data_IF_761007737946
#
_entry.id   IF_761007737946
#
_cell.length_a   1.000
_cell.length_b   1.000
_cell.length_c   1.000
_cell.angle_alpha   90.00
_cell.angle_beta   90.00
_cell.angle_gamma   90.00
#
_symmetry.space_group_name_H-M   'P 1'
#
loop_
_entity.id
_entity.type
_entity.pdbx_description
1 polymer ?
#
# COMPACT_ATOMS: atom_id res chain seq x y z
N UNK A 1 -5.24 9.22 25.67
CA UNK A 1 -3.69 8.81 25.61
C UNK A 1 -3.74 7.49 24.09
N UNK A 2 -2.88 7.78 23.61
CA UNK A 2 -2.76 6.83 22.74
C UNK A 2 -2.67 5.60 22.10
N UNK A 3 -1.82 4.99 23.35
CA UNK A 3 -1.55 3.58 23.17
C UNK A 3 -1.39 3.42 25.54
N UNK A 4 -2.07 2.26 26.06
CA UNK A 4 -2.40 2.32 27.54
C UNK A 4 -1.87 0.67 27.64
N UNK A 5 -2.40 -0.55 26.80
CA UNK A 5 -1.70 -1.84 27.19
C UNK A 5 -2.56 -2.50 25.75
N UNK A 6 -1.57 -3.54 25.90
CA UNK A 6 -1.31 -4.58 24.20
C UNK A 6 -0.30 -5.05 24.17
N UNK A 7 -0.73 -5.39 22.65
CA UNK A 7 0.56 -5.74 22.08
C UNK A 7 1.82 -5.07 21.47
N UNK A 8 2.93 -5.25 21.62
CA UNK A 8 3.90 -4.68 20.72
C UNK A 8 4.60 -5.77 19.71
N UNK A 9 5.21 -5.89 18.81
CA UNK A 9 6.53 -6.52 18.40
C UNK A 9 6.28 -6.36 17.04
N UNK A 10 6.29 -7.45 16.54
CA UNK A 10 7.29 -7.48 14.70
C UNK A 10 6.40 -8.31 14.22
N UNK A 11 6.16 -8.14 12.52
CA UNK A 11 5.53 -8.99 11.64
C UNK A 11 6.79 -9.28 11.01
N UNK A 12 6.76 -10.69 10.20
CA UNK A 12 7.76 -10.42 9.20
C UNK A 12 6.98 -10.08 7.92
N UNK A 13 7.68 -10.15 6.78
CA UNK A 13 7.24 -10.07 5.53
C UNK A 13 6.45 -11.27 4.96
N UNK A 14 7.16 -12.39 5.57
CA UNK A 14 6.88 -14.03 5.15
C UNK A 14 5.24 -14.25 5.56
N UNK A 15 4.89 -13.32 6.11
CA UNK A 15 3.24 -13.63 6.90
C UNK A 15 2.54 -13.93 5.80
N UNK A 16 2.57 -13.10 4.58
CA UNK A 16 2.25 -12.73 3.33
C UNK A 16 1.79 -14.25 3.03
N UNK A 17 2.68 -15.18 2.96
CA UNK A 17 2.17 -16.83 2.31
C UNK A 17 1.21 -17.61 3.06
N UNK A 18 0.78 -16.89 4.21
CA UNK A 18 -0.39 -17.02 5.18
C UNK A 18 -1.71 -16.88 3.80
N UNK A 19 -1.42 -15.66 3.37
CA UNK A 19 -2.45 -15.84 2.58
C UNK A 19 -2.45 -16.15 0.80
N UNK A 20 -1.30 -16.15 0.37
CA UNK A 20 -1.38 -16.36 -0.93
C UNK A 20 -0.54 -17.93 -1.00
N UNK A 21 -0.95 -19.21 -1.19
CA UNK A 21 -0.39 -20.61 -0.78
C UNK A 21 0.55 -20.94 -2.15
N UNK A 22 0.29 -20.55 -2.72
CA UNK A 22 1.56 -20.39 -4.19
C UNK A 22 3.08 -20.16 -3.30
N UNK A 23 3.48 -18.85 -2.72
CA UNK A 23 4.17 -18.97 -2.02
C UNK A 23 4.89 -19.62 -0.83
N UNK A 24 4.18 -20.69 -0.02
CA UNK A 24 4.48 -21.76 0.74
C UNK A 24 5.47 -22.71 0.17
N UNK A 25 4.94 -23.02 -1.71
CA UNK A 25 5.83 -24.08 -2.13
C UNK A 25 7.14 -23.44 -2.55
N UNK A 26 7.47 -21.87 -2.04
CA UNK A 26 9.02 -21.24 -2.03
C UNK A 26 9.36 -22.15 -0.86
N UNK A 27 10.68 -22.99 -0.64
CA UNK A 27 11.72 -23.15 -0.11
C UNK A 27 12.53 -21.94 0.39
N UNK A 28 12.46 -21.84 1.76
CA UNK A 28 13.36 -20.45 2.68
C UNK A 28 14.56 -21.03 3.89
N UNK A 29 15.62 -21.23 2.72
CA UNK A 29 17.02 -21.25 3.03
C UNK A 29 17.13 -20.63 4.67
N UNK A 30 16.48 -19.46 4.72
CA UNK A 30 17.13 -18.67 6.09
C UNK A 30 15.91 -17.98 6.71
N UNK A 31 15.04 -19.10 6.98
CA UNK A 31 13.80 -18.50 7.63
C UNK A 31 13.96 -18.34 9.07
N UNK A 32 13.97 -17.04 9.65
CA UNK A 32 14.32 -16.93 11.28
C UNK A 32 12.97 -17.51 11.56
N UNK A 33 12.83 -17.71 12.74
CA UNK A 33 12.16 -18.81 13.97
C UNK A 33 10.67 -18.60 13.79
N UNK A 34 10.11 -17.18 13.50
CA UNK A 34 9.01 -16.78 13.98
C UNK A 34 8.20 -15.43 12.97
N UNK A 35 7.47 -15.77 12.12
CA UNK A 35 6.88 -14.87 11.03
C UNK A 35 5.61 -13.45 11.95
N UNK A 36 5.59 -13.95 13.81
CA UNK A 36 4.95 -12.60 14.45
C UNK A 36 5.77 -12.99 15.90
N UNK A 37 6.15 -12.01 16.55
CA UNK A 37 6.64 -12.17 18.02
C UNK A 37 6.13 -10.65 18.28
N UNK A 38 5.02 -10.74 19.59
CA UNK A 38 4.55 -9.84 20.16
C UNK A 38 4.95 -10.08 21.99
N UNK A 39 5.02 -9.18 22.41
CA UNK A 39 5.00 -9.00 23.81
C UNK A 39 3.88 -8.44 24.23
N UNK A 40 3.30 -8.74 24.89
CA UNK A 40 1.83 -8.67 26.07
C UNK A 40 2.72 -7.27 26.88
N UNK A 41 2.12 -5.90 27.08
CA UNK A 41 2.22 -5.15 27.53
C UNK A 41 1.17 -4.38 28.63
N UNK A 42 1.46 -4.32 29.52
CA UNK A 42 0.70 -4.05 30.88
C UNK A 42 0.87 -2.73 31.59
N UNK A 43 2.42 -2.49 31.34
CA UNK A 43 3.20 -1.30 32.34
C UNK A 43 3.82 -0.10 31.16
N UNK A 44 3.40 1.24 30.86
CA UNK A 44 3.92 1.52 30.10
C UNK A 44 4.57 3.40 30.49
N UNK A 45 5.40 3.92 30.01
CA UNK A 45 5.89 5.17 30.27
C UNK A 45 5.79 5.97 29.08
N UNK A 46 4.41 6.95 29.17
CA UNK A 46 3.38 7.53 28.55
C UNK A 46 4.53 9.22 28.10
N UNK A 47 5.50 9.90 27.11
CA UNK A 47 5.60 11.03 27.09
C UNK A 47 4.82 11.65 26.04
N UNK A 48 4.41 12.90 27.05
CA UNK A 48 3.77 13.59 26.20
C UNK A 48 4.85 15.36 25.87
N UNK A 49 5.32 15.06 24.68
CA UNK A 49 6.55 16.20 24.73
C UNK A 49 5.64 17.44 24.56
N UNK A 50 4.39 17.33 23.78
CA UNK A 50 3.58 19.24 24.03
C UNK A 50 3.26 19.59 24.89
N UNK A 51 2.94 18.47 26.19
CA UNK A 51 2.58 18.90 27.60
C UNK A 51 3.45 18.91 28.72
N UNK A 52 4.98 18.31 28.03
CA UNK A 52 6.17 18.34 29.31
C UNK A 52 5.25 17.09 30.37
N UNK A 53 4.93 16.13 29.94
CA UNK A 53 3.99 15.44 31.11
C UNK A 53 4.58 13.81 30.69
N UNK A 54 5.20 13.20 31.92
CA UNK A 54 5.29 11.88 31.88
C UNK A 54 4.25 11.10 32.52
N UNK A 55 3.57 10.10 32.26
CA UNK A 55 2.63 8.97 32.68
C UNK A 55 3.05 8.14 32.66
N UNK A 56 3.03 7.62 33.78
CA UNK A 56 3.14 6.34 34.54
C UNK A 56 1.75 5.25 34.47
N UNK A 57 1.75 4.40 33.78
CA UNK A 57 0.58 3.79 33.64
C UNK A 57 0.46 2.24 33.60
N UNK A 58 0.22 1.57 34.55
CA UNK A 58 -0.43 -0.26 35.31
C UNK A 58 -1.46 -0.51 34.49
N UNK A 59 -1.80 -2.10 33.99
CA UNK A 59 -3.01 -2.38 33.57
C UNK A 59 -3.14 -3.84 34.20
N UNK A 60 -3.86 -4.04 34.31
CA UNK A 60 -4.91 -5.56 34.21
C UNK A 60 -5.68 -5.59 33.22
N UNK A 61 -5.50 -5.31 31.91
CA UNK A 61 -6.61 -5.74 30.76
C UNK A 61 -6.52 -6.96 30.35
N UNK A 62 -5.32 -7.86 30.64
CA UNK A 62 -5.07 -8.83 30.08
C UNK A 62 -4.11 -10.14 30.95
N UNK A 63 -4.34 -9.32 32.41
CA UNK A 63 -3.70 -10.05 33.47
C UNK A 63 -4.80 -9.99 34.70
N UNK A 64 -4.89 -11.45 35.59
CA UNK A 64 -5.78 -11.28 36.91
C UNK A 64 -5.48 -10.12 37.85
N UNK A 65 -4.54 -9.08 37.83
CA UNK A 65 -3.75 -8.28 38.91
C UNK A 65 -4.64 -7.24 39.56
N UNK A 66 -4.63 -7.40 40.62
CA UNK A 66 -5.47 -6.91 41.97
C UNK A 66 -5.05 -5.15 41.43
N UNK A 67 -5.87 -4.24 42.21
CA UNK A 67 -5.78 -2.65 41.81
C UNK A 67 -4.68 -2.64 43.22
N UNK A 68 -4.52 -3.29 44.31
CA UNK A 68 -3.39 -3.30 45.26
C UNK A 68 -2.04 -3.57 44.43
N UNK A 69 -1.75 -4.42 43.53
CA UNK A 69 -0.84 -4.97 42.95
C UNK A 69 -0.14 -3.77 41.92
N UNK A 70 -1.66 -3.25 41.25
CA UNK A 70 -1.34 -1.78 40.27
C UNK A 70 -0.78 -0.72 40.79
N UNK A 71 -0.64 -0.54 41.79
CA UNK A 71 -0.38 0.44 42.85
C UNK A 71 1.08 0.14 43.12
N UNK A 72 1.10 -0.97 44.13
CA UNK A 72 2.76 -1.10 44.41
C UNK A 72 3.03 -1.26 43.04
N UNK A 73 3.22 -1.70 41.87
CA UNK A 73 4.17 -1.62 40.71
C UNK A 73 4.60 -0.12 40.01
N UNK A 74 3.04 0.96 40.59
CA UNK A 74 3.16 2.44 40.26
C UNK A 74 4.20 3.33 41.03
N UNK A 75 4.04 2.77 42.27
CA UNK A 75 5.12 3.48 43.23
C UNK A 75 6.24 2.38 42.91
N UNK A 76 6.73 1.30 42.89
CA UNK A 76 7.62 0.82 42.63
C UNK A 76 8.70 1.80 41.37
N UNK A 77 7.85 2.15 40.06
CA UNK A 77 8.09 2.71 39.15
C UNK A 77 8.52 3.83 39.32
N UNK A 78 7.73 4.66 40.49
CA UNK A 78 8.22 6.45 41.06
C UNK A 78 9.14 5.98 41.49
N UNK A 79 9.59 5.46 42.70
CA UNK A 79 11.04 4.90 42.67
C UNK A 79 12.04 4.76 42.10
N UNK A 80 12.09 3.98 41.12
CA UNK A 80 12.97 3.63 40.36
C UNK A 80 13.32 5.13 39.54
N UNK A 81 12.03 5.59 39.15
CA UNK A 81 12.48 6.81 38.30
C UNK A 81 13.39 8.35 39.28
N UNK A 82 13.27 8.15 40.42
CA UNK A 82 14.04 9.29 41.07
C UNK A 82 15.75 9.20 41.20
N UNK A 83 15.77 7.71 40.58
CA UNK A 83 17.19 6.98 40.94
C UNK A 83 17.77 6.75 39.12
N UNK A 84 16.81 7.10 38.50
CA UNK A 84 17.82 6.94 36.97
C UNK A 84 18.66 8.19 37.21
N UNK A 85 19.96 8.09 36.39
CA UNK A 85 20.46 8.41 36.00
C UNK A 85 20.28 8.90 33.82
N UNK A 86 19.74 10.25 34.02
CA UNK A 86 19.59 10.54 33.18
C UNK A 86 20.57 11.26 31.85
N UNK A 87 21.79 10.94 32.36
CA UNK A 87 23.14 11.52 31.52
C UNK A 87 23.90 9.89 31.10
N UNK A 88 23.96 9.49 30.75
CA UNK A 88 25.41 8.08 30.09
C UNK A 88 26.28 8.53 29.30
N UNK A 89 27.36 8.65 29.49
CA UNK A 89 28.67 9.23 28.26
C UNK A 89 28.28 8.05 27.14
N UNK A 90 28.55 8.32 26.35
CA UNK A 90 28.52 8.01 24.98
C UNK A 90 30.08 7.01 24.92
N UNK A 91 29.68 4.94 24.88
CA UNK A 91 31.32 4.17 24.56
C UNK A 91 31.85 5.21 23.13
N UNK A 92 32.56 5.03 23.01
CA UNK A 92 33.51 5.56 22.15
C UNK A 92 33.94 3.49 21.86
N UNK A 93 33.35 3.27 20.71
CA UNK A 93 33.69 1.53 20.21
C UNK A 93 34.32 1.83 18.95
N UNK A 94 35.11 1.35 18.81
CA UNK A 94 36.02 1.17 17.92
C UNK A 94 35.20 0.31 16.14
N UNK A 95 34.68 0.51 15.34
CA UNK A 95 34.20 -0.43 14.50
C UNK A 95 35.03 -0.66 13.70
N UNK A 96 36.79 -0.07 13.27
CA UNK A 96 37.19 -0.45 12.04
C UNK A 96 37.42 -1.59 11.44
N UNK A 97 36.76 -3.08 12.12
CA UNK A 97 36.74 -4.04 11.72
C UNK A 97 35.62 -4.42 10.88
N UNK A 98 35.24 -3.36 10.24
CA UNK A 98 33.11 -4.16 9.89
C UNK A 98 33.47 -4.54 8.25
N UNK A 99 33.39 -5.67 8.35
CA UNK A 99 32.80 -6.23 7.06
C UNK A 99 31.99 -6.17 6.80
N UNK A 100 31.50 -5.96 5.76
CA UNK A 100 30.14 -6.59 5.00
C UNK A 100 29.93 -7.05 4.18
N UNK A 101 29.16 -8.00 4.53
CA UNK A 101 28.77 -9.78 3.54
C UNK A 101 27.62 -9.22 3.04
N UNK A 102 27.03 -9.48 1.69
CA UNK A 102 26.07 -9.61 1.10
C UNK A 102 25.46 -10.66 1.03
N UNK A 103 24.04 -11.21 1.04
CA UNK A 103 23.23 -12.70 0.83
C UNK A 103 23.25 -12.78 -0.79
N UNK A 104 23.62 -11.80 -1.23
CA UNK A 104 23.82 -12.08 -2.81
C UNK A 104 24.63 -10.89 -3.80
N UNK A 105 25.73 -11.42 -4.79
CA UNK A 105 26.97 -10.87 -5.06
C UNK A 105 26.19 -9.98 -6.02
N UNK A 106 26.55 -8.50 -5.93
CA UNK A 106 26.50 -7.22 -6.68
C UNK A 106 25.93 -7.50 -8.16
N UNK A 107 26.70 -8.51 -8.85
CA UNK A 107 26.80 -9.43 -10.23
C UNK A 107 25.39 -9.98 -10.69
N UNK A 108 25.01 -10.56 -9.54
CA UNK A 108 24.16 -11.13 -9.46
C UNK A 108 23.10 -10.33 -8.63
N UNK A 109 23.08 -9.46 -8.39
CA UNK A 109 21.68 -8.76 -8.13
C UNK A 109 21.33 -7.52 -9.44
N UNK A 110 22.44 -7.36 -9.89
CA UNK A 110 22.41 -6.70 -11.23
C UNK A 110 21.47 -7.73 -12.25
N UNK A 111 21.89 -9.22 -12.59
CA UNK A 111 21.66 -9.66 -13.74
C UNK A 111 19.85 -9.99 -13.04
N UNK A 112 19.54 -9.94 -12.08
CA UNK A 112 18.23 -10.02 -11.30
C UNK A 112 17.21 -8.67 -11.90
N UNK A 113 18.17 -7.65 -11.48
CA UNK A 113 17.56 -6.53 -12.06
C UNK A 113 17.14 -6.42 -13.72
N UNK A 114 18.46 -6.75 -14.46
CA UNK A 114 17.64 -6.93 -15.62
C UNK A 114 16.66 -7.75 -15.97
N UNK A 115 16.96 -8.98 -15.82
CA UNK A 115 15.91 -10.12 -15.71
C UNK A 115 13.90 -9.03 -15.34
N UNK A 116 14.81 -8.67 -14.34
CA UNK A 116 13.23 -7.88 -13.83
C UNK A 116 12.70 -6.59 -14.97
N UNK A 117 13.68 -6.07 -15.29
CA UNK A 117 13.20 -5.21 -16.30
C UNK A 117 13.23 -6.08 -17.84
N UNK A 118 13.65 -6.86 -18.05
CA UNK A 118 13.01 -7.37 -19.21
C UNK A 118 11.29 -8.03 -19.08
N UNK A 119 11.01 -8.67 -18.00
CA UNK A 119 9.92 -8.78 -17.49
C UNK A 119 8.55 -7.74 -17.34
N UNK A 120 9.17 -6.18 -17.15
CA UNK A 120 8.33 -5.53 -16.90
C UNK A 120 8.71 -4.64 -18.23
N UNK A 121 9.38 -4.82 -19.13
CA UNK A 121 9.26 -4.26 -20.95
C UNK A 121 7.95 -5.93 -21.23
N UNK A 122 8.12 -7.24 -21.26
CA UNK A 122 7.50 -7.96 -21.57
C UNK A 122 5.93 -7.74 -20.77
N UNK A 123 5.60 -7.03 -20.53
CA UNK A 123 4.03 -6.78 -19.84
C UNK A 123 3.70 -7.39 -18.49
N UNK A 124 4.77 -8.15 -17.75
CA UNK A 124 4.58 -9.05 -17.21
C UNK A 124 4.29 -8.52 -15.60
N UNK A 125 4.45 -7.59 -15.33
CA UNK A 125 4.31 -6.19 -14.09
C UNK A 125 4.38 -5.30 -14.60
N UNK A 126 4.10 -4.10 -13.77
CA UNK A 126 4.54 -2.41 -14.05
C UNK A 126 5.28 -1.92 -13.43
N UNK A 127 5.48 -2.52 -11.75
CA UNK A 127 6.86 -2.19 -10.91
C UNK A 127 7.14 -3.68 -10.18
N UNK A 128 8.58 -3.70 -9.92
CA UNK A 128 8.89 -4.33 -8.26
C UNK A 128 10.16 -4.03 -7.73
N UNK A 129 9.79 -4.38 -6.52
CA UNK A 129 11.14 -3.22 -5.32
C UNK A 129 11.75 -4.69 -5.10
N UNK A 130 13.06 -5.13 -5.56
CA UNK A 130 13.68 -5.58 -5.54
C UNK A 130 15.17 -5.36 -4.35
N UNK A 131 15.06 -6.20 -3.34
CA UNK A 131 16.13 -6.26 -2.23
C UNK A 131 17.30 -6.91 -1.84
N UNK A 132 18.54 -6.53 -1.05
CA UNK A 132 19.47 -7.12 -0.91
C UNK A 132 19.56 -6.83 0.47
N UNK A 133 20.06 -7.63 1.42
CA UNK A 133 20.45 -7.79 2.72
C UNK A 133 21.93 -7.39 2.57
N UNK A 134 21.96 -6.05 3.66
CA UNK A 134 23.85 -6.23 4.18
C UNK A 134 23.79 -6.59 5.79
N UNK A 135 24.92 -7.09 6.18
CA UNK A 135 25.06 -7.86 7.37
C UNK A 135 26.69 -7.41 7.77
N UNK A 136 26.81 -7.35 9.07
CA UNK A 136 28.59 -7.23 9.70
C UNK A 136 28.77 -7.72 11.02
N UNK A 137 29.46 -8.60 11.50
CA UNK A 137 29.61 -8.83 12.86
C UNK A 137 29.77 -7.79 13.54
N UNK A 138 29.21 -7.56 14.76
CA UNK A 138 29.48 -6.08 15.25
C UNK A 138 30.30 -5.71 16.42
N UNK A 139 30.94 -7.54 16.84
CA UNK A 139 31.60 -7.43 18.31
C UNK A 139 31.18 -6.74 19.33
N UNK A 140 29.76 -5.98 19.96
CA UNK A 140 29.29 -5.14 20.85
C UNK A 140 29.76 -6.00 22.38
N UNK A 141 29.71 -7.35 22.28
CA UNK A 141 30.08 -8.49 23.25
C UNK A 141 28.93 -7.80 24.52
N UNK A 142 29.85 -7.53 25.69
CA UNK A 142 28.90 -6.99 26.73
C UNK A 142 28.61 -5.74 26.96
N UNK A 143 29.02 -4.79 25.58
CA UNK A 143 28.20 -3.53 25.56
C UNK A 143 27.25 -3.63 24.20
N UNK A 144 26.51 -4.46 24.16
CA UNK A 144 25.46 -4.74 23.23
C UNK A 144 24.50 -4.00 23.15
N UNK A 145 24.07 -4.06 24.43
CA UNK A 145 22.26 -2.54 24.90
C UNK A 145 22.74 -1.74 24.78
N UNK A 146 24.23 -1.12 25.10
CA UNK A 146 24.64 0.49 25.60
C UNK A 146 24.66 0.84 23.49
N UNK A 147 25.62 -0.30 23.19
CA UNK A 147 26.02 0.66 21.91
C UNK A 147 24.52 0.20 20.58
N UNK A 148 23.25 -0.24 20.91
CA UNK A 148 22.44 -0.48 20.59
C UNK A 148 21.68 0.81 20.50
N UNK A 149 21.25 1.13 21.89
CA UNK A 149 20.84 2.28 21.80
C UNK A 149 21.06 3.19 21.57
N UNK A 150 22.58 3.94 21.34
CA UNK A 150 23.48 4.70 21.37
C UNK A 150 23.45 5.15 19.61
N UNK A 151 23.10 4.19 19.16
CA UNK A 151 22.85 3.44 17.39
C UNK A 151 21.36 3.85 17.58
N UNK A 152 20.37 3.68 18.38
CA UNK A 152 19.29 4.46 18.10
C UNK A 152 18.94 5.78 18.07
N UNK A 153 19.85 6.68 19.47
CA UNK A 153 19.54 8.13 19.43
C UNK A 153 20.82 8.62 18.33
N UNK A 154 21.23 8.09 17.76
CA UNK A 154 22.19 8.60 16.58
C UNK A 154 21.07 8.62 15.35
N UNK A 155 20.53 7.73 14.84
CA UNK A 155 19.29 7.73 14.46
C UNK A 155 18.46 8.59 14.45
N UNK A 156 18.11 8.51 15.47
CA UNK A 156 16.75 9.79 15.68
C UNK A 156 17.04 11.01 15.52
N UNK A 157 18.55 11.48 15.43
CA UNK A 157 19.24 12.65 16.02
C UNK A 157 19.71 13.03 13.98
N UNK A 158 20.11 11.78 13.40
CA UNK A 158 19.94 12.17 11.82
C UNK A 158 19.25 11.83 10.71
N UNK A 159 18.68 10.75 11.23
CA UNK A 159 17.12 10.34 10.15
C UNK A 159 15.95 10.17 10.83
N UNK A 160 15.34 11.35 11.97
CA UNK A 160 14.19 11.65 12.17
C UNK A 160 13.20 11.29 11.45
N UNK A 161 12.32 9.76 11.81
CA UNK A 161 10.92 9.72 11.34
C UNK A 161 9.65 9.91 11.96
N UNK A 162 8.70 9.41 11.66
CA UNK A 162 7.20 9.64 12.23
C UNK A 162 7.34 8.10 13.12
N UNK A 163 7.62 7.31 12.67
CA UNK A 163 7.55 5.87 13.15
C UNK A 163 8.74 5.54 13.63
N UNK A 164 9.94 6.01 15.39
CA UNK A 164 10.75 5.73 15.67
C UNK A 164 10.56 4.18 16.60
N UNK A 165 11.67 3.38 16.24
CA UNK A 165 11.66 2.39 17.13
C UNK A 165 12.71 1.86 17.59
N UNK A 166 12.93 1.23 19.06
CA UNK A 166 14.22 0.50 19.70
C UNK A 166 13.52 -0.47 20.17
N UNK A 167 13.26 -1.83 19.89
CA UNK A 167 12.91 -3.19 20.87
C UNK A 167 13.96 -4.16 21.31
N UNK A 168 14.18 -4.26 22.39
CA UNK A 168 15.44 -4.69 23.07
C UNK A 168 14.48 -5.58 24.29
N UNK A 169 13.48 -6.68 23.76
CA UNK A 169 13.14 -6.92 25.23
C UNK A 169 13.88 -8.17 25.24
N UNK A 170 13.88 -9.03 23.81
CA UNK A 170 14.50 -10.20 23.06
C UNK A 170 15.69 -9.95 22.29
N UNK A 171 16.42 -10.79 21.51
CA UNK A 171 17.19 -11.28 20.51
C UNK A 171 16.22 -11.46 19.54
N UNK A 172 16.21 -10.77 18.15
CA UNK A 172 17.01 -9.54 17.75
C UNK A 172 16.50 -8.30 18.15
N UNK A 173 18.04 -6.99 18.70
CA UNK A 173 17.48 -6.24 19.08
C UNK A 173 17.05 -5.67 17.40
N UNK A 174 15.66 -5.03 17.56
CA UNK A 174 15.66 -4.11 16.56
C UNK A 174 15.39 -2.47 16.57
N UNK A 175 15.79 -1.90 15.42
CA UNK A 175 16.05 -0.57 15.43
C UNK A 175 16.13 -0.05 14.27
N UNK A 176 15.03 1.01 14.11
CA UNK A 176 14.95 1.33 12.63
C UNK A 176 13.91 2.78 12.92
N UNK A 177 13.93 3.34 11.48
CA UNK A 177 13.12 4.91 11.37
C UNK A 177 12.46 4.69 10.27
N UNK A 178 11.41 4.81 10.50
CA UNK A 178 10.58 4.57 9.22
C UNK A 178 9.53 5.33 8.53
N UNK A 179 9.70 6.10 7.98
CA UNK A 179 8.91 7.18 7.32
C UNK A 179 7.58 6.99 6.87
N UNK A 180 6.95 5.79 6.64
CA UNK A 180 5.62 5.82 6.34
C UNK A 180 4.73 4.27 7.20
N UNK A 181 3.62 4.35 7.18
CA UNK A 181 2.78 3.91 7.79
C UNK A 181 2.52 2.48 6.88
N UNK A 182 2.44 1.58 7.71
CA UNK A 182 1.90 0.69 6.59
C UNK A 182 0.45 0.39 6.98
N UNK A 183 -0.30 0.16 8.11
CA UNK A 183 -1.57 0.28 8.10
C UNK A 183 -2.12 0.25 9.59
N UNK A 184 -3.34 0.96 9.98
CA UNK A 184 -3.83 1.51 11.31
C UNK A 184 -5.48 0.98 11.08
N UNK A 185 -5.59 0.40 12.27
CA UNK A 185 -7.01 0.61 12.78
C UNK A 185 -7.44 0.89 13.94
N UNK A 186 -8.20 1.81 13.66
CA UNK A 186 -9.32 2.47 14.91
C UNK A 186 -10.65 2.66 14.67
N UNK A 187 -11.41 2.41 15.78
CA UNK A 187 -12.74 2.49 15.99
C UNK A 187 -13.76 1.73 14.77
N UNK A 188 -13.36 0.50 14.57
CA UNK A 188 -13.07 -0.18 13.27
C UNK A 188 -13.03 0.13 11.82
N UNK A 189 -12.49 1.69 11.82
CA UNK A 189 -11.76 2.22 10.92
C UNK A 189 -10.32 1.37 10.29
N UNK A 190 -10.15 0.86 8.78
CA UNK A 190 -8.78 0.95 8.50
C UNK A 190 -8.18 1.95 7.86
N UNK A 191 -6.82 2.12 7.94
CA UNK A 191 -6.43 3.31 7.29
C UNK A 191 -5.39 3.26 6.33
N UNK A 192 -4.91 3.25 5.05
CA UNK A 192 -3.67 3.45 4.49
C UNK A 192 -3.27 5.11 4.01
N UNK A 193 -1.68 5.06 4.30
CA UNK A 193 -1.25 6.00 3.81
C UNK A 193 0.10 5.81 2.35
N UNK A 194 -1.05 6.04 1.54
CA UNK A 194 0.18 5.93 0.35
C UNK A 194 0.94 6.78 0.12
N UNK A 195 2.22 7.13 -0.28
CA UNK A 195 3.42 8.16 -0.06
C UNK A 195 4.39 7.79 -1.48
N UNK A 196 4.09 8.96 -2.21
CA UNK A 196 4.75 8.74 -3.34
C UNK A 196 5.25 9.97 -4.23
N UNK A 197 6.73 10.30 -4.71
CA UNK A 197 7.35 11.36 -4.86
C UNK A 197 8.07 11.87 -3.93
N UNK A 198 8.89 12.40 -4.18
CA UNK A 198 10.25 13.25 -3.21
C UNK A 198 10.45 14.34 -3.62
N UNK A 199 10.77 15.07 -3.10
CA UNK A 199 11.76 16.66 -3.31
C UNK A 199 11.93 17.14 -2.18
N UNK A 200 13.40 17.43 -2.33
CA UNK A 200 14.17 18.15 -1.14
C UNK A 200 13.62 19.23 -0.87
N UNK A 201 13.36 19.51 1.06
CA UNK A 201 13.26 20.94 1.30
C UNK A 201 13.63 22.13 0.93
N UNK A 202 13.18 23.08 0.51
CA UNK A 202 13.60 24.48 0.03
C UNK A 202 14.73 25.28 1.43
N UNK A 203 15.48 25.85 0.95
CA UNK A 203 16.71 26.16 1.85
C UNK A 203 16.31 27.73 2.63
N UNK A 204 14.49 28.16 1.85
CA UNK A 204 14.08 29.19 2.43
C UNK A 204 12.10 29.34 1.75
N UNK A 205 11.35 29.83 2.50
CA UNK A 205 10.41 29.49 2.39
C UNK A 205 9.76 29.35 0.64
N UNK A 206 9.86 30.52 -0.25
CA UNK A 206 9.89 30.16 -1.05
C UNK A 206 10.18 29.48 -2.03
N UNK A 207 11.71 28.95 -1.54
CA UNK A 207 12.12 27.88 -2.57
C UNK A 207 11.25 26.40 -1.73
N UNK A 208 10.91 26.41 -1.05
CA UNK A 208 10.20 25.02 -0.56
C UNK A 208 8.67 25.28 -1.23
N UNK A 209 7.84 25.92 -1.49
CA UNK A 209 6.85 26.32 -2.07
C UNK A 209 7.36 26.37 -3.28
N UNK A 210 8.00 26.65 -3.45
CA UNK A 210 8.45 26.47 -5.33
C UNK A 210 8.78 24.75 -5.94
N UNK A 211 9.38 24.07 -4.51
CA UNK A 211 9.99 22.74 -4.70
C UNK A 211 8.20 21.96 -4.59
N UNK A 212 7.51 22.20 -3.98
CA UNK A 212 6.00 21.74 -3.87
C UNK A 212 5.34 22.01 -4.82
N UNK A 213 5.11 23.10 -5.56
CA UNK A 213 4.37 23.59 -6.57
C UNK A 213 4.80 22.25 -8.00
N UNK A 214 6.09 22.48 -7.60
CA UNK A 214 7.07 21.62 -9.05
C UNK A 214 6.73 20.05 -8.70
N UNK A 215 6.67 19.47 -7.69
CA UNK A 215 6.24 17.82 -7.34
C UNK A 215 4.86 17.83 -7.50
N UNK A 216 4.11 18.68 -7.12
CA UNK A 216 2.73 18.35 -6.81
C UNK A 216 2.17 18.31 -8.80
N UNK A 217 3.14 19.05 -9.65
CA UNK A 217 2.67 19.09 -10.83
C UNK A 217 3.45 18.44 -11.77
N UNK A 218 4.28 17.65 -11.20
CA UNK A 218 5.16 16.31 -12.40
C UNK A 218 4.28 15.66 -12.83
N UNK A 219 4.04 14.93 -13.46
CA UNK A 219 3.17 14.36 -14.38
C UNK A 219 3.03 12.89 -13.96
N UNK A 220 4.66 12.52 -14.00
CA UNK A 220 5.11 11.29 -13.97
C UNK A 220 4.87 11.14 -12.30
N UNK A 221 5.40 11.86 -11.32
CA UNK A 221 5.25 11.75 -10.44
C UNK A 221 3.77 11.87 -9.31
N UNK A 222 2.82 12.61 -9.89
CA UNK A 222 1.23 12.72 -10.26
C UNK A 222 0.53 10.75 -10.42
N UNK A 223 1.06 10.64 -11.61
CA UNK A 223 0.35 9.74 -12.40
C UNK A 223 1.36 8.16 -11.28
N UNK A 224 2.39 8.34 -10.59
CA UNK A 224 3.14 6.92 -9.85
C UNK A 224 2.07 7.16 -8.27
N UNK A 225 2.02 7.92 -7.97
CA UNK A 225 0.95 8.22 -6.87
C UNK A 225 -0.02 7.75 -6.76
N UNK A 226 -0.87 8.46 -8.02
CA UNK A 226 -2.33 8.06 -8.56
C UNK A 226 -2.46 6.87 -8.53
N UNK A 227 -1.75 5.46 -9.06
CA UNK A 227 -1.29 4.20 -9.42
C UNK A 227 -1.19 3.53 -8.05
N UNK A 228 -0.24 4.26 -6.71
CA UNK A 228 -0.59 3.82 -5.78
C UNK A 228 -1.15 3.73 -4.72
N UNK A 229 -2.54 4.92 -5.32
CA UNK A 229 -3.68 5.10 -3.96
C UNK A 229 -4.67 4.26 -4.65
N UNK A 230 -4.75 3.85 -5.84
CA UNK A 230 -5.61 2.57 -6.43
C UNK A 230 -5.34 1.39 -6.13
N UNK A 231 -4.44 1.39 -6.08
CA UNK A 231 -3.74 0.14 -4.78
C UNK A 231 -4.10 -0.07 -3.43
N UNK A 232 -3.55 1.21 -2.82
CA UNK A 232 -4.41 1.14 -1.69
C UNK A 232 -5.96 1.09 -1.52
N UNK A 233 -6.69 1.48 -2.46
CA UNK A 233 -8.29 1.12 -2.39
C UNK A 233 -8.62 -0.27 -2.54
N UNK A 234 -7.93 -0.58 -3.81
CA UNK A 234 -8.20 -2.47 -3.73
C UNK A 234 -7.72 -3.33 -2.39
N UNK A 235 -6.96 -2.50 -1.88
CA UNK A 235 -5.99 -3.52 -0.82
C UNK A 235 -7.40 -2.93 0.19
N UNK A 236 -7.97 -1.83 0.45
CA UNK A 236 -8.94 -1.47 1.99
C UNK A 236 -9.92 -2.16 1.08
N UNK A 237 -10.48 -2.24 0.03
CA UNK A 237 -11.86 -2.76 -0.33
C UNK A 237 -11.94 -4.77 -0.43
N UNK A 238 -10.18 -4.97 0.06
CA UNK A 238 -10.19 -6.64 0.40
C UNK A 238 -11.15 -6.75 2.00
N UNK A 239 -10.82 -6.24 2.50
CA UNK A 239 -10.80 -6.12 4.09
C UNK A 239 -12.23 -5.21 4.57
N UNK A 240 -12.52 -3.87 3.74
CA UNK A 240 -13.69 -3.50 4.28
C UNK A 240 -14.76 -3.42 4.06
N UNK A 241 -16.07 -2.87 4.67
CA UNK A 241 -17.60 -3.22 3.49
C UNK A 241 -17.55 -2.57 2.22
N UNK A 242 -18.23 -2.67 1.29
CA UNK A 242 -18.53 -2.47 0.05
C UNK A 242 -19.26 -1.05 0.69
N UNK A 243 -18.53 -0.10 -0.42
CA UNK A 243 -19.00 0.87 -0.49
C UNK A 243 -18.87 2.38 0.81
N UNK A 244 -17.80 1.50 1.62
CA UNK A 244 -17.23 2.50 2.82
C UNK A 244 -15.95 2.49 2.48
N UNK A 245 -15.22 2.17 1.60
CA UNK A 245 -13.89 2.89 1.66
C UNK A 245 -13.99 4.54 0.30
N UNK A 246 -13.33 5.16 1.29
CA UNK A 246 -12.92 6.80 0.62
C UNK A 246 -11.70 7.27 1.13
N UNK A 247 -11.72 7.91 -0.14
CA UNK A 247 -10.31 9.06 -0.03
C UNK A 247 -10.55 10.19 0.70
N UNK A 248 -10.38 10.36 2.02
CA UNK A 248 -9.62 11.36 3.17
C UNK A 248 -8.94 12.23 2.86
N UNK A 249 -8.00 12.21 2.22
CA UNK A 249 -6.83 12.96 1.53
C UNK A 249 -6.39 12.85 0.27
N UNK A 250 -5.89 13.72 -0.58
CA UNK A 250 -5.66 13.07 -1.80
C UNK A 250 -4.66 14.44 -2.39
N UNK A 251 -3.18 13.63 -2.51
CA UNK A 251 -2.44 14.02 -3.28
C UNK A 251 -1.80 15.23 -2.59
N UNK A 252 -2.14 15.50 -1.12
CA UNK A 252 -1.50 16.24 -0.56
C UNK A 252 -0.53 16.51 0.06
N UNK A 253 0.51 17.69 -0.41
CA UNK A 253 2.06 17.50 0.46
C UNK A 253 2.36 17.73 1.84
N UNK A 254 3.06 16.41 2.21
CA UNK A 254 3.39 16.07 3.87
C UNK A 254 5.12 16.82 3.99
N UNK A 255 5.16 17.69 4.90
CA UNK A 255 6.75 18.14 4.83
C UNK A 255 7.21 17.33 5.83
N UNK A 256 8.42 16.69 4.89
CA UNK A 256 8.93 16.18 6.96
C UNK A 256 10.57 17.02 6.91
N UNK A 257 11.67 16.40 7.53
CA UNK A 257 12.55 17.45 8.55
C UNK A 257 13.57 18.01 6.76
N UNK A 258 13.84 16.95 5.57
CA UNK A 258 14.82 16.86 4.99
C UNK A 258 13.99 16.76 3.50
N UNK A 259 12.38 16.38 3.60
CA UNK A 259 12.58 16.02 2.20
C UNK A 259 11.00 16.36 2.21
N UNK A 260 9.82 16.14 1.26
CA UNK A 260 8.46 16.89 1.16
C UNK A 260 7.49 15.31 0.15
N UNK A 261 6.78 14.81 0.78
CA UNK A 261 5.86 13.72 -0.39
C UNK A 261 4.08 14.47 -0.64
N UNK A 262 4.42 13.63 -1.43
CA UNK A 262 2.62 13.79 -1.93
C UNK A 262 2.32 12.31 -1.26
N UNK A 263 1.14 12.61 -0.73
CA UNK A 263 0.33 11.67 0.67
C UNK A 263 -0.82 11.90 0.55
N UNK A 264 -1.73 10.90 0.01
CA UNK A 264 -2.66 10.37 0.40
C UNK A 264 -3.37 9.70 1.44
N UNK A 265 -4.58 9.35 1.82
CA UNK A 265 -4.99 8.66 2.78
C UNK A 265 -6.19 8.38 1.83
N UNK A 266 -6.41 6.74 2.09
CA UNK A 266 -7.59 6.15 1.99
C UNK A 266 -8.35 5.24 3.55
N UNK A 267 -9.31 5.44 3.70
CA UNK A 267 -10.05 4.81 4.92
C UNK A 267 -11.27 3.72 4.44
N UNK A 268 -11.30 3.04 5.36
CA UNK A 268 -12.65 2.55 5.29
C UNK A 268 -13.72 1.60 6.36
N UNK A 269 -14.48 1.25 6.49
CA UNK A 269 -14.79 0.49 7.80
C UNK A 269 -14.57 -1.31 7.64
N UNK A 270 -14.05 -1.88 8.47
CA UNK A 270 -13.77 -3.09 8.19
C UNK A 270 -15.31 -3.80 8.25
N UNK A 271 -14.82 -4.94 7.72
CA UNK A 271 -15.84 -6.62 7.79
C UNK A 271 -16.00 -6.53 9.07
N UNK A 272 -17.20 -6.94 9.49
CA UNK A 272 -17.43 -7.82 10.59
C UNK A 272 -16.37 -9.06 10.98
N UNK A 273 -16.16 -9.33 11.98
CA UNK A 273 -15.40 -10.96 12.31
C UNK A 273 -14.35 -10.64 11.45
N UNK A 274 -13.32 -9.71 10.94
CA UNK A 274 -11.76 -9.62 10.56
C UNK A 274 -10.66 -9.88 11.70
N UNK A 275 -10.09 -10.57 11.82
CA UNK A 275 -8.73 -10.27 13.05
C UNK A 275 -8.04 -9.30 12.02
N UNK A 276 -7.44 -8.55 13.73
CA UNK A 276 -6.36 -7.47 13.09
C UNK A 276 -5.04 -8.44 12.30
N UNK A 277 -5.03 -9.65 12.92
CA UNK A 277 -3.99 -10.08 11.87
C UNK A 277 -3.98 -10.71 10.27
N UNK A 278 -5.53 -10.76 10.33
CA UNK A 278 -6.14 -11.03 8.85
C UNK A 278 -5.48 -9.72 7.91
N UNK A 279 -6.11 -8.52 8.89
CA UNK A 279 -5.98 -7.12 8.09
C UNK A 279 -4.57 -7.42 7.58
N UNK A 280 -3.26 -6.99 8.34
CA UNK A 280 -2.09 -7.45 8.24
C UNK A 280 -1.61 -8.50 7.05
N UNK A 281 -1.70 -9.55 7.38
CA UNK A 281 -1.48 -10.48 6.29
C UNK A 281 -2.23 -9.96 5.11
N UNK A 282 -3.81 -9.53 4.85
CA UNK A 282 -4.15 -9.59 3.59
C UNK A 282 -3.23 -8.25 2.92
N UNK A 283 -3.02 -7.57 3.55
CA UNK A 283 -2.47 -6.16 3.07
C UNK A 283 -0.86 -5.88 3.18
N UNK A 284 -0.41 -7.44 2.93
CA UNK A 284 0.92 -7.91 2.59
C UNK A 284 0.62 -7.95 1.13
N UNK A 285 1.72 -8.50 0.26
CA UNK A 285 2.64 -7.52 0.39
C UNK A 285 2.34 -5.64 0.34
N UNK A 286 2.53 -4.15 0.58
CA UNK A 286 1.75 -3.39 0.43
C UNK A 286 1.89 -3.13 -1.21
N UNK A 287 0.89 -2.13 -1.57
CA UNK A 287 1.17 -2.04 -3.33
C UNK A 287 2.09 -1.68 -3.56
N UNK A 288 3.24 -0.09 -2.99
CA UNK A 288 4.50 -0.08 -3.01
C UNK A 288 5.48 -0.86 -3.60
N UNK A 289 5.06 -2.80 -3.22
CA UNK A 289 5.62 -3.80 -3.13
C UNK A 289 5.36 -4.95 -4.27
N UNK A 290 3.90 -4.65 -4.54
CA UNK A 290 3.67 -5.84 -5.27
C UNK A 290 2.84 -6.31 -6.59
N UNK A 291 2.26 -4.24 -7.09
CA UNK A 291 1.97 -4.39 -8.35
C UNK A 291 0.21 -4.51 -8.46
N UNK A 292 -0.08 -4.50 -9.61
CA UNK A 292 -1.35 -4.60 -10.27
C UNK A 292 -1.98 -6.17 -11.34
N UNK A 293 -3.46 -6.48 -10.82
CA UNK A 293 -3.77 -7.49 -11.28
C UNK A 293 -4.28 -7.88 -12.26
N UNK A 294 -4.87 -6.96 -13.52
CA UNK A 294 -5.27 -6.50 -14.22
C UNK A 294 -4.52 -6.11 -15.36
N UNK A 295 -4.53 -6.68 -16.51
CA UNK A 295 -3.89 -5.69 -17.85
C UNK A 295 -4.86 -5.23 -18.72
N UNK A 296 -4.72 -4.13 -19.23
CA UNK A 296 -5.69 -3.09 -20.11
C UNK A 296 -4.84 -3.59 -21.89
N UNK A 297 -5.58 -4.08 -22.69
CA UNK A 297 -5.28 -4.00 -23.67
C UNK A 297 -5.82 -3.03 -24.99
N UNK A 298 -5.45 -1.77 -25.76
CA UNK A 298 -6.00 -0.86 -26.32
C UNK A 298 -5.99 -1.59 -27.59
N UNK A 299 -6.57 -1.62 -28.16
CA UNK A 299 -6.73 -2.26 -29.92
C UNK A 299 -5.96 -1.25 -30.63
N UNK A 300 -6.47 0.02 -30.41
CA UNK A 300 -6.33 1.46 -31.43
C UNK A 300 -4.92 1.33 -31.60
N UNK A 301 -3.69 1.02 -30.45
CA UNK A 301 -2.48 1.70 -30.35
C UNK A 301 -1.63 0.17 -30.74
N UNK A 302 -2.16 -0.95 -30.97
CA UNK A 302 -1.56 -2.55 -31.09
C UNK A 302 -2.17 -2.85 -31.90
N UNK A 303 -0.17 -3.32 -32.92
CA UNK A 303 -0.94 -3.93 -33.98
C UNK A 303 -1.62 -5.74 -34.08
N UNK A 304 -2.11 -6.18 -34.74
CA UNK A 304 -2.65 -7.60 -34.62
C UNK A 304 -1.62 -8.39 -33.87
N UNK A 305 -0.16 -8.61 -34.27
CA UNK A 305 0.97 -9.04 -33.92
C UNK A 305 0.88 -9.10 -32.69
N UNK A 306 1.37 -7.39 -32.23
CA UNK A 306 1.45 -7.12 -30.90
C UNK A 306 0.57 -7.14 -29.74
N UNK A 307 -1.20 -7.16 -30.17
CA UNK A 307 -2.10 -7.48 -29.50
C UNK A 307 -2.09 -9.22 -29.22
N UNK A 308 -2.27 -10.11 -30.41
CA UNK A 308 -1.75 -11.58 -30.16
C UNK A 308 -1.24 -11.73 -29.00
N UNK A 309 0.44 -11.89 -28.93
CA UNK A 309 1.09 -11.58 -28.66
C UNK A 309 1.18 -11.36 -27.02
N UNK A 310 0.80 -9.92 -26.60
CA UNK A 310 0.25 -9.65 -25.12
C UNK A 310 -0.96 -10.02 -24.87
N UNK A 311 -1.16 -10.40 -25.38
CA UNK A 311 -2.77 -11.14 -24.51
C UNK A 311 -2.78 -12.81 -24.53
N UNK A 312 -1.99 -12.80 -25.16
CA UNK A 312 -1.61 -14.61 -25.31
C UNK A 312 -0.44 -14.55 -23.89
N UNK A 313 0.66 -13.86 -23.83
CA UNK A 313 1.79 -13.83 -22.53
C UNK A 313 0.49 -13.47 -21.30
N UNK A 314 -0.37 -12.42 -21.54
CA UNK A 314 -1.05 -11.67 -19.96
C UNK A 314 -1.49 -13.13 -19.63
N UNK A 315 -2.18 -13.96 -20.44
CA UNK A 315 -3.18 -14.98 -20.17
C UNK A 315 -2.08 -16.08 -19.44
N UNK A 316 -1.17 -16.43 -20.02
CA UNK A 316 0.25 -17.10 -19.68
C UNK A 316 0.44 -16.75 -18.22
N UNK A 317 0.16 -16.18 -17.58
CA UNK A 317 0.74 -15.11 -16.54
C UNK A 317 -0.35 -14.96 -15.28
N UNK A 318 -1.70 -15.87 -15.95
CA UNK A 318 -2.68 -16.01 -15.00
C UNK A 318 -3.46 -14.83 -14.67
N UNK A 319 -2.74 -13.78 -15.52
CA UNK A 319 -3.61 -12.11 -15.38
C UNK A 319 -4.98 -12.21 -16.36
N UNK A 320 -6.10 -11.38 -15.64
CA UNK A 320 -6.70 -10.75 -16.32
C UNK A 320 -6.76 -9.86 -17.67
N UNK A 321 -7.24 -10.17 -18.85
CA UNK A 321 -7.25 -9.08 -19.85
C UNK A 321 -8.22 -8.13 -20.42
N UNK A 322 -8.65 -7.23 -20.13
CA UNK A 322 -9.23 -6.61 -20.52
C UNK A 322 -9.01 -5.72 -21.61
N UNK A 323 -9.78 -6.10 -23.00
CA UNK A 323 -9.51 -5.71 -24.51
C UNK A 323 -10.30 -4.41 -24.96
N UNK A 324 -9.41 -3.19 -24.38
CA UNK A 324 -10.10 -1.99 -25.01
C UNK A 324 -10.77 -1.66 -26.68
N UNK A 325 -11.85 -1.34 -26.90
CA UNK A 325 -11.87 -1.19 -28.90
C UNK A 325 -12.84 0.01 -28.10
N UNK A 326 -12.55 1.02 -29.27
CA UNK A 326 -13.50 2.60 -30.10
C UNK A 326 -14.45 2.40 -30.99
N UNK A 327 -14.06 1.30 -32.05
CA UNK A 327 -15.21 1.11 -33.08
C UNK A 327 -15.25 -0.39 -33.40
N UNK A 328 -16.14 -0.35 -34.60
CA UNK A 328 -16.28 -1.67 -35.28
C UNK A 328 -15.08 -2.64 -35.48
N UNK A 329 -14.25 -2.07 -36.34
CA UNK A 329 -13.19 -2.45 -36.62
C UNK A 329 -12.47 -2.64 -35.70
N UNK A 330 -12.27 -2.14 -34.17
CA UNK A 330 -11.06 -2.71 -33.13
C UNK A 330 -11.98 -3.59 -32.35
N UNK A 331 -12.96 -4.05 -32.54
CA UNK A 331 -14.18 -4.82 -31.70
C UNK A 331 -13.45 -6.72 -33.06
N UNK A 332 -14.09 -6.23 -34.08
CA UNK A 332 -13.62 -7.28 -35.09
C UNK A 332 -11.75 -8.06 -34.82
N UNK A 333 -10.91 -7.48 -34.68
CA UNK A 333 -9.75 -7.55 -33.98
C UNK A 333 -9.36 -8.25 -32.84
N UNK A 334 -10.44 -7.60 -31.88
CA UNK A 334 -9.97 -7.84 -30.39
C UNK A 334 -11.25 -9.61 -30.70
N UNK A 335 -12.18 -9.50 -31.40
CA UNK A 335 -12.51 -11.10 -31.42
C UNK A 335 -11.46 -11.86 -32.07
N UNK A 336 -10.66 -11.84 -32.58
CA UNK A 336 -9.48 -12.72 -33.12
C UNK A 336 -9.19 -13.69 -32.44
N UNK A 337 -8.91 -12.68 -30.66
CA UNK A 337 -8.14 -13.13 -29.31
C UNK A 337 -9.20 -13.96 -28.84
N UNK A 338 -10.16 -14.26 -28.84
CA UNK A 338 -11.52 -14.64 -28.24
C UNK A 338 -11.24 -14.39 -26.50
N UNK A 339 -11.27 -13.15 -26.33
CA UNK A 339 -10.75 -12.70 -24.81
C UNK A 339 -12.35 -12.59 -23.73
N UNK A 340 -11.76 -13.33 -22.74
CA UNK A 340 -13.14 -13.09 -21.51
C UNK A 340 -13.69 -11.52 -21.70
N UNK A 341 -12.96 -10.56 -21.03
CA UNK A 341 -13.50 -9.32 -20.90
C UNK A 341 -12.95 -8.65 -21.95
N UNK A 342 -14.38 -7.62 -23.13
CA UNK A 342 -13.68 -6.85 -24.07
C UNK A 342 -14.84 -5.36 -23.34
N UNK A 343 -14.01 -3.87 -23.26
CA UNK A 343 -14.06 -2.51 -23.18
C UNK A 343 -14.80 -2.13 -24.24
N UNK A 344 -15.31 -1.44 -24.36
CA UNK A 344 -16.28 -0.74 -25.31
C UNK A 344 -15.77 1.27 -24.47
N UNK A 345 -14.72 1.40 -24.98
CA UNK A 345 -14.57 2.76 -24.94
C UNK A 345 -15.48 4.11 -25.70
N UNK A 346 -16.45 4.84 -24.77
CA UNK A 346 -17.53 6.00 -25.28
C UNK A 346 -16.86 7.12 -25.71
N UNK A 347 -15.32 7.20 -25.31
CA UNK A 347 -14.81 8.31 -25.63
C UNK A 347 -14.18 8.48 -27.32
N UNK A 348 -14.22 9.27 -27.96
CA UNK A 348 -13.21 9.35 -29.56
C UNK A 348 -12.08 9.89 -29.06
N UNK A 349 -10.82 9.20 -29.11
CA UNK A 349 -9.90 9.71 -29.14
C UNK A 349 -9.46 10.64 -30.10
N UNK A 350 -10.13 10.23 -31.30
CA UNK A 350 -9.58 11.40 -32.62
C UNK A 350 -10.19 12.42 -31.95
N UNK A 351 -11.66 13.16 -31.68
CA UNK A 351 -12.44 13.98 -31.74
C UNK A 351 -12.24 14.88 -30.24
N UNK A 352 -11.95 13.50 -29.50
CA UNK A 352 -11.97 13.80 -27.89
C UNK A 352 -13.66 14.29 -27.40
N UNK A 353 -14.65 13.66 -28.26
CA UNK A 353 -15.72 13.76 -27.84
C UNK A 353 -16.49 12.20 -27.01
N UNK A 354 -17.00 12.54 -25.97
CA UNK A 354 -17.23 11.21 -25.34
C UNK A 354 -19.30 10.99 -25.94
N UNK A 355 -19.56 10.01 -25.88
CA UNK A 355 -20.83 9.55 -26.78
C UNK A 355 -21.20 8.35 -26.23
N UNK A 356 -22.38 8.05 -25.33
CA UNK A 356 -22.16 6.75 -24.72
C UNK A 356 -23.01 5.60 -25.81
N UNK A 357 -23.53 5.92 -26.60
CA UNK A 357 -24.59 5.18 -28.01
C UNK A 357 -23.58 4.52 -28.53
N UNK A 358 -22.16 5.05 -29.11
CA UNK A 358 -21.22 4.56 -29.11
C UNK A 358 -21.24 3.38 -29.30
N UNK A 359 -21.58 3.03 -27.81
CA UNK A 359 -21.55 1.42 -27.86
C UNK A 359 -22.37 0.61 -28.30
N UNK A 360 -23.40 1.25 -27.87
CA UNK A 360 -24.97 0.64 -29.29
C UNK A 360 -24.08 0.08 -30.43
N UNK A 361 -23.59 1.06 -31.04
CA UNK A 361 -22.98 0.66 -32.91
C UNK A 361 -22.00 -0.01 -32.47
N UNK A 362 -20.67 -0.17 -31.79
CA UNK A 362 -19.72 -0.93 -31.62
C UNK A 362 -20.26 -2.61 -31.63
N UNK A 363 -21.03 -2.35 -30.51
CA UNK A 363 -21.48 -4.26 -30.66
C UNK A 363 -22.85 -4.39 -31.43
N UNK A 364 -23.45 -3.92 -31.78
CA UNK A 364 -24.10 -4.26 -33.00
C UNK A 364 -23.54 -5.76 -33.87
N UNK A 365 -22.62 -6.13 -33.66
CA UNK A 365 -21.84 -7.28 -34.13
C UNK A 365 -21.17 -7.95 -32.80
N UNK A 366 -22.06 -7.80 -31.58
CA UNK A 366 -21.26 -8.88 -30.72
C UNK A 366 -21.20 -10.03 -30.74
N UNK A 367 -20.20 -10.92 -30.09
CA UNK A 367 -20.18 -12.53 -30.38
C UNK A 367 -20.48 -12.67 -28.74
N UNK A 368 -20.79 -14.11 -28.67
CA UNK A 368 -21.08 -15.21 -27.58
C UNK A 368 -20.01 -15.43 -26.69
N UNK A 369 -20.17 -15.51 -25.44
CA UNK A 369 -18.43 -15.73 -24.76
C UNK A 369 -17.61 -15.15 -24.24
N UNK A 370 -18.29 -13.52 -24.50
CA UNK A 370 -17.87 -12.44 -23.89
C UNK A 370 -18.17 -11.61 -22.77
N UNK A 371 -17.35 -11.07 -22.21
CA UNK A 371 -18.39 -10.21 -21.44
C UNK A 371 -18.49 -8.81 -21.84
N UNK A 372 -19.21 -7.93 -22.06
CA UNK A 372 -18.90 -6.37 -22.40
C UNK A 372 -19.17 -5.39 -21.82
N UNK A 373 -18.23 -4.91 -21.35
CA UNK A 373 -17.94 -3.59 -20.40
C UNK A 373 -18.35 -2.34 -21.38
N UNK A 374 -19.39 -1.35 -20.89
CA UNK A 374 -19.22 0.14 -21.41
C UNK A 374 -18.24 0.68 -20.46
N UNK A 375 -17.69 1.34 -21.17
CA UNK A 375 -16.52 2.25 -20.20
C UNK A 375 -16.57 4.06 -20.53
N UNK A 376 -16.44 4.69 -19.82
CA UNK A 376 -16.46 6.23 -19.94
C UNK A 376 -17.84 6.91 -20.23
N UNK A 377 -18.13 7.85 -20.30
CA UNK A 377 -19.08 8.59 -19.94
C UNK A 377 -20.97 8.33 -19.38
N UNK A 378 -20.66 7.65 -18.33
CA UNK A 378 -21.52 7.27 -17.54
C UNK A 378 -21.55 8.04 -16.87
N UNK A 379 -22.80 9.20 -16.43
CA UNK A 379 -23.49 10.32 -15.51
C UNK A 379 -24.54 9.84 -15.02
N UNK A 380 -25.17 9.13 -15.45
CA UNK A 380 -26.45 9.14 -14.86
C UNK A 380 -27.62 7.84 -15.59
N UNK A 381 -28.56 7.62 -14.78
CA UNK A 381 -29.46 6.36 -14.93
C UNK A 381 -29.80 6.50 -16.82
N UNK A 382 -30.13 7.46 -17.48
CA UNK A 382 -30.62 8.05 -18.56
C UNK A 382 -29.20 7.43 -19.56
N UNK A 383 -28.16 7.32 -19.01
CA UNK A 383 -27.06 7.16 -20.18
C UNK A 383 -26.87 5.57 -20.25
N UNK A 384 -27.09 5.05 -18.80
CA UNK A 384 -27.40 3.54 -18.57
C UNK A 384 -28.40 2.91 -19.48
N UNK A 385 -29.44 3.58 -19.86
CA UNK A 385 -30.89 3.56 -20.59
C UNK A 385 -30.46 3.23 -21.91
N UNK A 386 -29.70 4.35 -22.75
CA UNK A 386 -29.38 4.84 -23.89
C UNK A 386 -28.56 3.36 -24.55
N UNK A 387 -27.31 2.68 -23.16
CA UNK A 387 -26.61 1.51 -23.79
C UNK A 387 -27.30 0.19 -23.32
N UNK A 388 -28.08 -0.06 -22.78
CA UNK A 388 -28.67 -1.18 -21.76
C UNK A 388 -29.09 -2.14 -23.50
N UNK A 389 -29.66 -1.52 -24.34
CA UNK A 389 -30.19 -2.29 -25.32
C UNK A 389 -29.21 -2.96 -26.26
N UNK A 390 -27.79 -2.55 -26.13
CA UNK A 390 -26.52 -3.21 -26.57
C UNK A 390 -26.24 -4.87 -26.32
N UNK A 391 -26.74 -4.77 -24.87
CA UNK A 391 -26.36 -6.62 -24.40
C UNK A 391 -25.20 -6.19 -23.82
N UNK A 392 -24.29 -5.24 -23.31
CA UNK A 392 -23.52 -4.78 -22.38
C UNK A 392 -24.04 -5.78 -21.11
N UNK A 393 -22.64 -6.38 -20.32
CA UNK A 393 -22.51 -6.78 -19.64
C UNK A 393 -22.35 -6.34 -18.19
N UNK A 394 -22.22 -5.62 -18.46
CA UNK A 394 -20.98 -4.71 -17.24
C UNK A 394 -20.92 -3.01 -17.70
N UNK A 395 -20.98 -2.33 -16.54
CA UNK A 395 -20.39 -0.86 -16.99
C UNK A 395 -19.37 -0.48 -15.98
N UNK A 396 -18.31 0.52 -16.55
CA UNK A 396 -16.91 0.71 -15.89
C UNK A 396 -17.18 2.14 -16.15
N UNK A 397 -17.39 2.54 -14.68
CA UNK A 397 -17.87 3.88 -14.10
C UNK A 397 -16.77 5.01 -13.27
N UNK A 398 -15.88 5.56 -13.82
CA UNK A 398 -14.47 6.16 -13.44
C UNK A 398 -14.98 7.90 -12.99
N UNK A 399 -14.77 8.88 -13.97
CA UNK A 399 -15.36 10.07 -14.08
C UNK A 399 -16.53 10.17 -12.28
N UNK A 400 -17.33 9.81 -12.65
CA UNK A 400 -18.46 10.37 -11.84
C UNK A 400 -18.95 9.86 -11.19
N UNK A 401 -17.57 8.54 -10.47
CA UNK A 401 -17.56 8.15 -9.31
C UNK A 401 -16.78 8.67 -8.55
N UNK A 402 -16.00 9.27 -8.84
CA UNK A 402 -14.57 10.23 -8.61
C UNK A 402 -15.21 11.37 -8.45
N UNK A 403 -15.97 12.18 -9.01
CA UNK A 403 -17.01 13.57 -8.74
C UNK A 403 -17.92 13.50 -8.23
N UNK A 404 -18.33 12.54 -7.31
CA UNK A 404 -19.79 11.98 -6.14
C UNK A 404 -19.24 12.54 -5.13
N UNK A 405 -19.84 13.30 -4.30
CA UNK A 405 -19.75 13.31 -3.19
C UNK A 405 -20.59 12.65 -2.40
N UNK A 406 -21.26 11.37 -2.13
CA UNK A 406 -21.86 10.60 -1.95
C UNK A 406 -22.53 9.45 -3.51
N UNK A 407 -21.58 8.27 -2.87
CA UNK A 407 -21.72 7.09 -2.88
C UNK A 407 -22.96 6.43 -2.92
N UNK A 408 -22.92 6.19 -1.99
CA UNK A 408 -23.97 5.33 -1.45
C UNK A 408 -25.27 5.73 -2.11
N UNK A 409 -25.63 7.14 -2.54
CA UNK A 409 -26.69 7.84 -3.21
C UNK A 409 -26.47 7.57 -4.65
N UNK A 410 -25.54 7.83 -5.11
CA UNK A 410 -25.21 8.02 -6.90
C UNK A 410 -25.03 6.42 -7.16
N UNK A 411 -24.77 5.44 -6.29
CA UNK A 411 -24.52 3.62 -6.94
C UNK A 411 -25.90 3.52 -7.33
N UNK A 412 -26.95 3.57 -6.33
CA UNK A 412 -28.27 3.44 -6.20
C UNK A 412 -29.04 3.80 -7.19
N UNK A 413 -28.77 5.13 -7.57
CA UNK A 413 -29.36 6.35 -8.79
C UNK A 413 -28.98 5.57 -9.96
N UNK A 414 -27.95 5.20 -10.25
CA UNK A 414 -27.57 4.19 -11.41
C UNK A 414 -27.98 2.78 -11.73
N UNK A 415 -28.90 2.54 -11.07
CA UNK A 415 -29.74 1.34 -10.92
C UNK A 415 -31.23 1.02 -11.93
N UNK A 416 -30.90 0.92 -12.95
CA UNK A 416 -32.81 0.50 -13.67
C UNK A 416 -33.47 -0.39 -12.41
N UNK A 417 -34.79 -0.52 -12.76
CA UNK A 417 -35.67 -1.46 -11.87
C UNK A 417 -35.50 -2.48 -12.83
N UNK A 418 -35.69 -3.62 -12.20
CA UNK A 418 -35.33 -4.83 -12.26
C UNK A 418 -36.60 -5.23 -13.64
N UNK A 419 -36.48 -5.50 -14.98
CA UNK A 419 -37.63 -6.01 -16.08
C UNK A 419 -37.95 -7.56 -15.20
N UNK A 420 -39.07 -7.74 -15.03
CA UNK A 420 -39.89 -8.72 -14.67
C UNK A 420 -39.83 -9.69 -15.72
N UNK A 421 -38.81 -10.46 -16.40
CA UNK A 421 -39.01 -11.26 -17.44
C UNK A 421 -39.87 -12.14 -17.75
#
# INVERSE_FOLDING_TARGET
MPFISGFIGTCSFDLVRHEFPKLRDIHLSNHREHDVQFYLVENVYVFDHYKEELYIIASNLFSNRTKENLKEDINKRLEELKTIDFWRDDIKFDSSQRRILTNISENQFIQNIRALKKKIKEGDMFQVVPSRIYSYIHHFDCYLHQLTFQLYQKLKRRNPSPYMYYINKDIPIIIGSSPESFVKVKDNFVYTNPIAGTVERGNNVAQDEKNATLLINDENEVSEHSMLVDLGRNDIHRICKTGTSKITKLMNIEKYEHVMHIVSEVVGELKPNISLMSVIASLLPTGTVSGASIILLIVNILTDEQLKDLYAYATQLDLEVLVEVHDRYELERAHQLSPHIIGVNSRDLKRFVTDVERTNNVLKNKKAKHYYISESGIHSQNDVQKIITSGIDGLLIGEALMKSENLSQFLPSLKLPKVKR
#
